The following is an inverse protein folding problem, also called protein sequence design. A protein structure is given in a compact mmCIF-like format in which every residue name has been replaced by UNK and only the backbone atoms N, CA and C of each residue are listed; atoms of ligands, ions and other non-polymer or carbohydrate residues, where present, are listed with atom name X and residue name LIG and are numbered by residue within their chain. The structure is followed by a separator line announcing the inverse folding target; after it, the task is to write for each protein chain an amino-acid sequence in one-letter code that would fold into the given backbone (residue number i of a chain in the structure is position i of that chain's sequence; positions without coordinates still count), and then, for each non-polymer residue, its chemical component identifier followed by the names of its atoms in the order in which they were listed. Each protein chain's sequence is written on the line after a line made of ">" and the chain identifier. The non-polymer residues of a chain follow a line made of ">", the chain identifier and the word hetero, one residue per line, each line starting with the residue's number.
data_IF_696582661386
#
_entry.id   IF_696582661386
#
_cell.length_a   1.000
_cell.length_b   1.000
_cell.length_c   1.000
_cell.angle_alpha   90.00
_cell.angle_beta   90.00
_cell.angle_gamma   90.00
#
_symmetry.space_group_name_H-M   'P 1'
#
loop_
_entity.id
_entity.type
_entity.pdbx_description
1 polymer ?
#
# COMPACT_ATOMS: atom_id res chain seq x y z
N UNK A 1 17.13 -2.33 3.97
CA UNK A 1 16.70 -3.15 5.70
C UNK A 1 16.42 -1.85 6.43
N UNK A 2 17.69 -1.19 6.73
CA UNK A 2 17.23 -0.11 8.67
C UNK A 2 15.82 0.35 8.49
N UNK A 3 15.64 1.07 7.26
CA UNK A 3 14.06 1.68 7.01
C UNK A 3 12.92 1.09 7.44
N UNK A 4 12.82 0.04 7.25
CA UNK A 4 11.86 -1.34 7.01
C UNK A 4 11.90 -1.47 9.03
N UNK A 5 13.50 -1.62 9.69
CA UNK A 5 12.94 -1.99 11.13
C UNK A 5 13.03 -0.75 11.64
N UNK A 6 12.95 0.49 11.75
CA UNK A 6 12.60 1.84 12.37
C UNK A 6 11.20 1.50 11.77
N UNK A 7 10.67 1.43 10.86
CA UNK A 7 9.15 1.19 10.65
C UNK A 7 8.55 0.29 11.36
N UNK A 8 8.91 -0.99 11.51
CA UNK A 8 8.44 -2.16 12.58
C UNK A 8 8.95 -2.06 13.73
N UNK A 9 9.33 -1.50 14.54
CA UNK A 9 9.34 -0.75 15.60
C UNK A 9 8.58 0.06 15.98
N UNK A 10 8.16 0.57 15.23
CA UNK A 10 6.56 1.57 15.62
C UNK A 10 5.29 0.56 16.22
N UNK A 11 5.42 -0.35 15.73
CA UNK A 11 4.22 -1.35 15.76
C UNK A 11 5.08 -2.35 17.21
N UNK A 12 5.54 -2.83 16.84
CA UNK A 12 6.31 -4.10 18.26
C UNK A 12 8.22 -3.89 17.70
N UNK A 13 8.86 -4.07 18.67
CA UNK A 13 10.53 -4.23 18.61
C UNK A 13 10.39 -6.03 18.45
N UNK A 14 12.01 -5.99 17.66
CA UNK A 14 12.14 -7.74 17.68
C UNK A 14 13.60 -7.99 17.96
N UNK A 15 13.82 -8.96 18.14
CA UNK A 15 15.14 -9.54 19.06
C UNK A 15 15.33 -9.54 17.62
N UNK A 16 17.09 -9.20 17.79
CA UNK A 16 18.06 -9.67 16.99
C UNK A 16 18.03 -10.73 15.95
N UNK A 17 17.59 -11.89 16.26
CA UNK A 17 17.47 -12.97 15.69
C UNK A 17 16.25 -12.81 14.47
N UNK A 18 14.96 -12.31 15.00
CA UNK A 18 13.75 -12.09 14.38
C UNK A 18 14.43 -11.05 13.08
N UNK A 19 14.82 -9.85 13.62
CA UNK A 19 15.48 -8.97 12.15
C UNK A 19 16.00 -9.69 11.33
N UNK A 20 17.02 -10.46 12.29
CA UNK A 20 17.43 -11.20 10.98
C UNK A 20 17.10 -12.69 10.04
N UNK A 21 16.01 -13.53 10.42
CA UNK A 21 15.20 -13.97 10.10
C UNK A 21 14.19 -13.11 9.04
N UNK A 22 13.93 -12.22 9.22
CA UNK A 22 13.13 -11.47 8.17
C UNK A 22 13.99 -10.98 7.38
N UNK A 23 15.47 -10.30 7.41
CA UNK A 23 16.47 -10.05 6.32
C UNK A 23 16.45 -11.45 5.59
N UNK A 24 16.47 -12.41 5.77
CA UNK A 24 16.90 -14.12 5.22
C UNK A 24 15.75 -14.36 4.53
N UNK A 25 14.62 -13.84 4.01
CA UNK A 25 13.65 -13.49 3.78
C UNK A 25 12.78 -12.67 2.38
N UNK A 26 14.02 -11.67 2.52
CA UNK A 26 13.87 -9.87 2.14
C UNK A 26 14.45 -9.72 1.09
N UNK A 27 14.20 -9.38 0.26
CA UNK A 27 15.06 -8.97 -1.16
C UNK A 27 14.80 -7.23 -1.43
N UNK A 28 15.81 -6.53 -1.35
CA UNK A 28 15.57 -5.03 -1.73
C UNK A 28 15.69 -4.95 -3.38
N UNK A 29 14.70 -4.35 -4.13
CA UNK A 29 14.99 -4.50 -5.50
C UNK A 29 14.93 -3.58 -5.96
N UNK A 30 15.18 -2.75 -7.42
CA UNK A 30 14.63 -1.25 -7.59
C UNK A 30 14.01 -1.92 -8.81
N UNK A 31 12.69 -1.08 -8.86
CA UNK A 31 11.27 -1.48 -9.61
C UNK A 31 11.52 0.55 -10.82
N UNK A 32 11.20 0.31 -12.02
CA UNK A 32 10.70 1.09 -12.58
C UNK A 32 9.63 1.82 -12.69
N UNK A 33 9.17 2.99 -12.55
CA UNK A 33 7.79 3.63 -13.01
C UNK A 33 7.10 2.70 -13.94
N UNK A 34 5.88 2.41 -13.64
CA UNK A 34 5.06 1.97 -13.91
C UNK A 34 4.91 0.38 -14.52
N UNK A 35 5.48 -0.12 -13.54
CA UNK A 35 5.52 -1.51 -13.31
C UNK A 35 4.90 -2.17 -12.58
N UNK A 36 4.10 -3.38 -12.70
CA UNK A 36 2.95 -3.56 -11.51
C UNK A 36 4.20 -4.78 -10.97
N UNK A 37 4.35 -4.79 -9.46
CA UNK A 37 4.60 -5.35 -8.92
C UNK A 37 3.92 -6.86 -8.32
N UNK A 38 2.48 -6.50 -8.50
CA UNK A 38 1.58 -7.64 -8.37
C UNK A 38 0.41 -7.32 -9.27
N UNK A 39 0.08 -8.28 -10.90
CA UNK A 39 -0.46 -7.73 -11.79
C UNK A 39 -2.07 -8.48 -10.82
N UNK A 40 -2.72 -8.17 -11.72
CA UNK A 40 -3.99 -8.85 -12.02
C UNK A 40 -4.22 -10.66 -12.35
N UNK A 41 -4.66 -10.75 -11.70
CA UNK A 41 -5.00 -12.29 -11.96
C UNK A 41 -4.00 -13.42 -11.00
N UNK A 42 -2.89 -13.03 -10.49
CA UNK A 42 -2.08 -13.42 -10.14
C UNK A 42 -2.14 -13.73 -8.37
N UNK A 43 -1.99 -14.65 -8.10
CA UNK A 43 -1.88 -14.77 -6.74
C UNK A 43 -0.89 -13.78 -5.91
N UNK A 44 -1.21 -13.61 -4.88
CA UNK A 44 -0.14 -12.49 -3.74
C UNK A 44 1.13 -13.26 -3.01
N UNK A 45 1.95 -13.45 -3.05
CA UNK A 45 2.72 -14.06 -2.01
C UNK A 45 4.36 -13.38 -1.77
N UNK A 46 3.62 -12.02 -1.84
CA UNK A 46 4.96 -10.93 -1.16
C UNK A 46 4.22 -10.00 -0.70
N UNK A 47 5.36 -9.52 0.42
CA UNK A 47 4.73 -8.42 0.94
C UNK A 47 5.63 -6.89 0.88
N UNK A 48 5.78 -5.91 -0.04
CA UNK A 48 6.67 -4.96 -0.10
C UNK A 48 6.10 -3.95 0.68
N UNK A 49 7.50 -3.09 1.33
CA UNK A 49 7.93 -2.67 1.80
C UNK A 49 8.41 -1.10 1.34
N UNK A 50 7.85 0.35 0.48
CA UNK A 50 8.66 1.19 -0.05
C UNK A 50 9.46 1.88 0.89
N UNK A 51 10.62 1.62 0.09
CA UNK A 51 11.83 2.42 0.73
C UNK A 51 12.20 3.84 0.42
N UNK A 52 11.39 3.44 -0.94
CA UNK A 52 11.50 5.32 -1.87
C UNK A 52 10.95 4.98 -2.92
N UNK A 53 9.81 5.76 -3.02
CA UNK A 53 8.72 5.79 -4.26
C UNK A 53 7.80 5.98 -4.08
N UNK A 54 6.52 5.57 -4.60
CA UNK A 54 5.23 5.32 -4.77
C UNK A 54 4.39 4.58 -5.78
N UNK A 55 3.68 3.79 -4.70
CA UNK A 55 2.67 2.79 -5.60
C UNK A 55 1.30 3.29 -5.16
N UNK A 56 0.63 2.63 -6.03
CA UNK A 56 -1.04 2.20 -5.90
C UNK A 56 -1.39 1.09 -6.01
N UNK A 57 -3.14 0.80 -5.30
CA UNK A 57 -3.57 -0.45 -5.88
C UNK A 57 -4.54 0.15 -7.10
N UNK A 58 -4.78 -0.91 -7.72
CA UNK A 58 -5.58 -0.40 -9.36
C UNK A 58 -6.47 -1.83 -10.03
N UNK A 59 -7.56 -1.47 -10.28
CA UNK A 59 -8.63 -2.37 -10.85
C UNK A 59 -8.76 -2.02 -12.04
N UNK A 60 -9.92 -2.51 -12.76
CA UNK A 60 -10.30 -2.22 -14.00
C UNK A 60 -11.91 -2.05 -13.62
N UNK A 61 -13.02 -1.81 -14.13
CA UNK A 61 -14.09 -1.40 -13.92
C UNK A 61 -14.83 -0.67 -14.95
N UNK A 62 -16.04 -1.79 -16.16
CA UNK A 62 -16.23 -1.72 -16.91
C UNK A 62 -15.46 -0.93 -18.28
N UNK A 63 -13.79 -1.38 -18.31
CA UNK A 63 -12.75 -0.80 -19.19
C UNK A 63 -12.30 0.68 -18.21
N UNK A 64 -12.72 0.96 -16.85
CA UNK A 64 -11.95 2.79 -16.26
C UNK A 64 -11.16 1.77 -15.65
N UNK A 65 -10.07 2.57 -15.43
CA UNK A 65 -8.88 2.12 -14.61
C UNK A 65 -9.15 2.84 -12.95
N UNK A 66 -9.31 2.35 -12.43
CA UNK A 66 -10.21 3.07 -10.99
C UNK A 66 -8.96 2.66 -9.89
N UNK A 67 -7.88 3.84 -9.05
CA UNK A 67 -7.25 3.82 -8.27
C UNK A 67 -7.70 3.66 -6.81
N UNK A 68 -7.87 2.35 -6.24
CA UNK A 68 -8.40 2.62 -4.81
C UNK A 68 -7.39 2.73 -3.86
N UNK A 69 -6.10 3.07 -3.55
CA UNK A 69 -5.35 3.51 -2.63
C UNK A 69 -3.53 3.75 -2.78
N UNK A 70 -3.27 5.10 -2.22
CA UNK A 70 -1.45 4.82 -2.92
C UNK A 70 -0.90 4.27 -1.32
N UNK A 71 0.01 4.14 -1.58
CA UNK A 71 1.35 4.07 -0.67
C UNK A 71 2.39 4.31 -0.94
N UNK A 72 2.64 5.30 0.13
CA UNK A 72 4.09 6.49 0.24
C UNK A 72 5.33 5.70 0.71
N UNK A 73 6.36 6.36 0.56
CA UNK A 73 7.66 5.86 1.41
C UNK A 73 7.07 5.33 2.63
N UNK A 74 7.90 4.48 3.88
CA UNK A 74 7.90 3.92 4.90
C UNK A 74 6.47 3.31 5.30
N UNK A 75 6.08 2.76 4.25
CA UNK A 75 5.11 2.17 4.15
C UNK A 75 4.67 0.78 3.73
N UNK A 76 3.95 -0.25 3.61
CA UNK A 76 3.66 -1.77 3.44
C UNK A 76 2.79 -1.64 2.40
N UNK A 77 2.28 -2.27 1.09
CA UNK A 77 2.03 -2.85 0.40
C UNK A 77 1.50 -3.93 -0.25
N UNK A 78 0.13 -4.83 0.10
CA UNK A 78 0.27 -6.06 -0.61
C UNK A 78 -1.40 -6.56 -0.81
N UNK A 79 -1.10 -7.29 -1.48
CA UNK A 79 -2.83 -7.69 -1.99
C UNK A 79 -3.82 -8.55 -0.46
N UNK A 80 -4.02 -8.02 0.26
CA UNK A 80 -4.15 -8.90 1.50
C UNK A 80 -5.45 -9.82 1.81
N UNK A 81 -6.16 -9.38 0.55
CA UNK A 81 -7.44 -10.73 0.39
C UNK A 81 -6.47 -12.01 -0.23
N UNK A 82 -5.87 -11.70 -1.63
CA UNK A 82 -5.42 -12.37 -2.45
C UNK A 82 -4.20 -13.39 -1.40
N UNK A 83 -3.59 -12.75 -0.25
CA UNK A 83 -2.46 -13.02 0.02
C UNK A 83 -3.18 -13.85 1.53
N UNK A 84 -4.15 -14.16 1.80
CA UNK A 84 -4.54 -14.96 2.83
C UNK A 84 -5.67 -15.80 2.50
N UNK A 85 -6.31 -15.56 1.23
CA UNK A 85 -7.27 -16.43 0.57
C UNK A 85 -6.55 -17.57 -0.66
N UNK A 86 -5.38 -17.07 -0.66
CA UNK A 86 -4.50 -18.18 -2.11
C UNK A 86 -4.96 -17.72 -3.22
N UNK A 87 -6.15 -16.88 -3.59
CA UNK A 87 -7.06 -17.01 -4.64
C UNK A 87 -6.25 -15.60 -5.25
N UNK A 88 -6.09 -15.77 -6.82
CA UNK A 88 -6.03 -14.62 -7.67
C UNK A 88 -6.31 -13.10 -7.11
N UNK A 89 -5.60 -11.89 -7.45
CA UNK A 89 -6.17 -10.98 -6.96
C UNK A 89 -6.80 -10.05 -8.42
N UNK A 90 -7.98 -9.69 -8.18
CA UNK A 90 -8.51 -8.94 -9.29
C UNK A 90 -8.00 -7.28 -9.32
N UNK A 91 -7.09 -6.85 -8.61
CA UNK A 91 -6.54 -6.07 -8.24
C UNK A 91 -4.70 -6.04 -8.63
N UNK A 92 -4.35 -4.81 -9.11
CA UNK A 92 -2.37 -4.51 -9.04
C UNK A 92 -2.65 -4.16 -8.03
N UNK A 93 -1.27 -4.14 -7.98
CA UNK A 93 -0.32 -3.06 -7.17
C UNK A 93 0.79 -2.49 -8.47
N UNK A 94 0.99 -1.11 -8.82
CA UNK A 94 1.61 -0.53 -9.59
C UNK A 94 2.27 0.60 -8.82
N UNK A 95 3.84 0.94 -9.72
CA UNK A 95 4.75 1.64 -9.39
C UNK A 95 4.00 2.57 -10.08
N UNK A 96 4.66 4.18 -9.58
CA UNK A 96 3.54 5.26 -9.60
C UNK A 96 5.27 6.04 -10.01
N UNK A 97 6.15 5.81 -9.60
CA UNK A 97 7.70 6.34 -9.47
C UNK A 97 9.01 5.64 -9.40
N UNK A 98 9.89 5.62 -10.14
CA UNK A 98 10.96 4.81 -9.85
C UNK A 98 11.42 4.87 -8.20
N UNK A 99 11.00 3.18 -8.07
CA UNK A 99 10.96 2.72 -6.40
C UNK A 99 12.21 1.76 -6.13
N UNK A 100 12.75 2.42 -4.39
CA UNK A 100 13.08 1.48 -4.07
C UNK A 100 12.74 0.46 -2.83
N UNK A 101 11.70 -0.78 -2.98
CA UNK A 101 10.95 -1.79 -2.66
C UNK A 101 11.79 -2.66 -1.82
N UNK A 102 11.51 -3.48 -0.03
CA UNK A 102 12.22 -4.57 0.10
C UNK A 102 11.06 -5.24 0.21
N UNK A 103 11.18 -6.60 -0.82
CA UNK A 103 9.88 -7.42 -1.29
C UNK A 103 10.40 -8.60 0.08
N UNK A 104 9.43 -9.00 0.63
CA UNK A 104 9.44 -10.00 1.88
C UNK A 104 8.73 -11.09 1.42
N UNK A 105 9.42 -12.50 1.35
CA UNK A 105 8.04 -13.34 0.86
C UNK A 105 7.51 -13.89 2.06
N UNK A 106 6.16 -13.84 1.67
CA UNK A 106 5.06 -14.08 2.92
C UNK A 106 5.26 -15.51 3.28
N UNK A 107 4.64 -16.34 2.62
CA UNK A 107 4.99 -17.78 2.45
C UNK A 107 5.62 -18.29 3.47
N UNK A 108 7.16 -17.91 3.77
CA UNK A 108 8.36 -17.74 4.51
C UNK A 108 8.18 -16.97 5.98
N UNK A 109 7.20 -15.96 5.42
CA UNK A 109 7.53 -14.87 6.86
C UNK A 109 6.27 -16.02 7.69
N UNK A 110 5.25 -16.49 7.48
CA UNK A 110 4.16 -16.96 7.86
C UNK A 110 4.97 -18.34 8.48
N UNK A 111 6.08 -19.15 8.00
CA UNK A 111 6.55 -20.15 8.22
C UNK A 111 7.61 -19.36 10.22
N UNK A 112 7.69 -18.22 10.03
CA UNK A 112 9.23 -17.39 11.18
C UNK A 112 7.83 -17.84 12.07
N UNK A 113 6.54 -17.63 12.20
CA UNK A 113 5.38 -16.96 13.14
C UNK A 113 5.67 -18.21 14.23
N UNK A 114 5.73 -19.52 13.89
CA UNK A 114 6.29 -20.52 14.85
C UNK A 114 7.34 -20.28 15.64
N UNK A 115 8.26 -19.97 14.98
CA UNK A 115 9.66 -19.54 15.69
C UNK A 115 9.68 -18.44 16.38
N UNK A 116 9.59 -17.51 16.03
CA UNK A 116 9.55 -15.97 16.36
C UNK A 116 8.13 -15.38 16.90
N UNK A 117 7.11 -15.79 17.87
CA UNK A 117 5.98 -15.01 18.21
C UNK A 117 5.75 -13.65 17.85
N UNK A 118 6.59 -13.02 18.11
CA UNK A 118 7.15 -11.33 18.17
C UNK A 118 6.66 -10.94 16.65
N UNK A 119 7.73 -11.76 15.74
CA UNK A 119 7.05 -11.21 13.82
C UNK A 119 5.65 -11.79 14.08
N UNK A 120 5.18 -12.73 14.31
CA UNK A 120 3.55 -12.88 14.59
C UNK A 120 2.90 -11.66 15.09
N UNK A 121 3.25 -11.56 16.35
CA UNK A 121 2.24 -9.92 16.83
C UNK A 121 2.48 -8.74 15.94
N UNK A 122 3.84 -8.58 15.60
CA UNK A 122 4.19 -7.19 14.71
C UNK A 122 3.57 -7.34 13.20
N UNK A 123 2.75 -8.11 12.55
CA UNK A 123 2.55 -8.83 11.48
C UNK A 123 1.10 -8.32 11.83
N UNK A 124 0.49 -9.01 12.96
CA UNK A 124 -0.75 -8.57 13.32
C UNK A 124 -1.39 -7.15 13.57
N UNK A 125 -0.15 -6.43 14.01
CA UNK A 125 -0.86 -5.40 14.35
C UNK A 125 -0.92 -4.69 13.32
N UNK A 126 0.28 -4.45 12.39
CA UNK A 126 0.46 -3.56 11.18
C UNK A 126 -0.97 -4.66 10.15
N UNK A 127 -1.71 -5.25 10.51
CA UNK A 127 -2.82 -6.08 9.30
C UNK A 127 -3.67 -5.04 10.41
N UNK A 128 -3.95 -4.92 11.81
CA UNK A 128 -5.06 -4.49 12.20
C UNK A 128 -4.91 -3.13 11.91
N UNK A 129 -3.98 -2.02 11.66
CA UNK A 129 -3.89 -0.95 11.61
C UNK A 129 -4.10 -0.65 9.84
N UNK A 130 -3.56 -1.65 8.84
CA UNK A 130 -4.48 -1.49 7.68
C UNK A 130 -5.67 -2.03 7.63
N UNK A 131 -6.41 -2.39 8.66
CA UNK A 131 -8.23 -2.88 8.79
C UNK A 131 -8.36 -1.48 9.06
N UNK A 132 -8.17 -0.92 10.11
CA UNK A 132 -8.38 0.50 10.66
C UNK A 132 -8.35 1.66 9.14
N UNK A 133 -7.60 1.80 8.93
CA UNK A 133 -7.35 2.96 7.22
C UNK A 133 -8.28 2.04 6.10
N UNK A 134 -8.81 0.71 6.49
CA UNK A 134 -9.82 0.36 5.03
C UNK A 134 -11.07 0.53 5.63
N UNK A 135 -11.80 0.97 7.29
CA UNK A 135 -13.00 0.67 7.61
C UNK A 135 -13.11 2.60 7.60
N UNK A 136 -11.88 3.11 7.76
CA UNK A 136 -12.10 4.76 7.55
C UNK A 136 -12.34 5.08 6.09
N UNK A 137 -11.52 4.80 5.22
CA UNK A 137 -11.60 4.28 3.77
C UNK A 137 -13.11 4.58 3.29
N UNK A 138 -13.51 3.52 3.74
CA UNK A 138 -14.69 3.19 3.50
C UNK A 138 -15.86 4.32 3.89
N UNK A 139 -16.04 4.63 5.71
CA UNK A 139 -16.60 5.50 5.86
C UNK A 139 -16.45 6.76 5.13
N UNK A 140 -14.92 7.03 4.51
CA UNK A 140 -14.89 8.18 4.04
C UNK A 140 -15.77 8.48 2.59
N UNK A 141 -15.68 7.11 2.31
CA UNK A 141 -16.66 7.12 0.90
C UNK A 141 -18.11 7.29 1.41
N UNK A 142 -18.34 7.16 2.28
CA UNK A 142 -20.06 6.75 2.08
C UNK A 142 -20.87 8.03 2.82
N UNK A 143 -19.58 8.80 3.85
CA UNK A 143 -20.23 10.00 4.77
C UNK A 143 -19.59 11.41 4.57
N UNK A 144 -18.69 11.47 3.39
CA UNK A 144 -17.87 12.79 2.76
C UNK A 144 -18.44 12.82 1.42
N UNK A 145 -18.28 14.00 1.41
CA UNK A 145 -18.00 14.89 -0.12
C UNK A 145 -16.89 14.64 -0.57
N UNK A 146 -17.22 14.41 -1.77
CA UNK A 146 -15.80 14.47 -2.66
C UNK A 146 -14.60 15.63 -2.28
N UNK A 147 -15.31 17.28 -2.42
CA UNK A 147 -14.48 17.89 -1.47
C UNK A 147 -13.78 17.87 0.00
N UNK A 148 -14.11 17.49 0.82
CA UNK A 148 -13.90 16.91 1.55
C UNK A 148 -12.67 15.45 1.75
N UNK A 149 -13.50 14.32 1.14
CA UNK A 149 -12.20 13.61 0.53
C UNK A 149 -11.28 14.39 -0.16
N UNK A 150 -11.08 15.62 -0.86
CA UNK A 150 -9.89 15.78 -0.96
C UNK A 150 -8.92 16.37 -0.21
N UNK A 151 -10.04 17.01 0.97
CA UNK A 151 -9.12 17.95 1.82
C UNK A 151 -8.49 17.46 2.97
N UNK A 152 -8.98 16.15 2.91
CA UNK A 152 -8.37 14.80 3.77
C UNK A 152 -7.02 14.45 3.06
N UNK A 153 -7.13 13.75 1.63
CA UNK A 153 -6.09 13.26 1.04
C UNK A 153 -4.79 14.66 1.00
N UNK A 154 -5.16 15.64 0.81
CA UNK A 154 -4.36 16.99 0.55
C UNK A 154 -3.69 17.17 2.20
N UNK A 155 -4.50 16.92 3.35
CA UNK A 155 -3.64 17.35 5.22
C UNK A 155 -2.95 15.70 5.38
N UNK A 156 -2.76 14.92 4.78
CA UNK A 156 -2.31 13.46 5.19
C UNK A 156 -1.43 13.00 4.16
N UNK A 157 -1.47 13.54 2.86
CA UNK A 157 -0.33 13.17 1.55
C UNK A 157 -0.26 14.95 0.57
N UNK A 158 0.46 15.86 1.75
CA UNK A 158 0.52 16.95 0.69
C UNK A 158 1.35 17.09 -0.81
N UNK A 159 2.57 15.80 -0.68
CA UNK A 159 3.22 15.91 -1.87
C UNK A 159 2.07 15.09 -2.99
N UNK A 160 0.73 14.57 -2.65
CA UNK A 160 0.28 13.68 -3.41
C UNK A 160 -0.01 14.46 -5.24
N UNK A 161 -0.47 15.71 -4.94
CA UNK A 161 -0.73 16.40 -6.08
C UNK A 161 0.32 16.53 -7.03
N UNK A 162 1.48 17.03 -6.68
CA UNK A 162 3.05 17.00 -7.79
C UNK A 162 3.39 15.45 -8.39
N UNK A 163 2.97 14.78 -7.19
CA UNK A 163 3.84 13.13 -7.56
C UNK A 163 2.64 12.56 -8.40
N UNK A 164 1.46 12.54 -8.38
CA UNK A 164 0.27 11.42 -9.13
C UNK A 164 -0.26 12.21 -10.35
N UNK A 165 -0.71 11.47 -10.95
CA UNK A 165 -0.95 11.96 -12.37
C UNK A 165 -2.53 12.62 -12.25
N UNK A 166 -3.06 13.27 -12.07
CA UNK A 166 -4.66 14.09 -11.61
C UNK A 166 -5.28 12.85 -11.65
N UNK A 167 -5.14 11.96 -13.06
CA UNK A 167 -6.92 11.05 -13.69
C UNK A 167 -6.85 10.19 -12.04
N UNK A 168 -5.26 9.86 -11.61
CA UNK A 168 -5.44 8.69 -10.27
C UNK A 168 -5.71 9.31 -9.18
N UNK A 169 -5.88 10.47 -8.81
CA UNK A 169 -6.54 11.57 -8.13
C UNK A 169 -7.48 10.92 -7.63
N UNK A 170 -8.02 12.02 -9.02
CA UNK A 170 -9.90 12.02 -9.77
C UNK A 170 -10.45 10.44 -9.26
N UNK A 171 -9.93 9.49 -9.41
CA UNK A 171 -9.85 8.57 -9.31
C UNK A 171 -10.36 7.27 -8.00
N UNK A 172 -9.47 7.95 -7.26
CA UNK A 172 -9.21 7.53 -6.30
C UNK A 172 -10.27 8.40 -5.07
N UNK A 173 -10.55 9.46 -5.55
CA UNK A 173 -11.70 10.78 -4.95
C UNK A 173 -13.04 9.65 -5.50
N UNK A 174 -13.52 9.34 -6.08
CA UNK A 174 -14.35 8.36 -7.10
C UNK A 174 -14.88 9.84 -7.96
N UNK A 175 -14.15 10.54 -8.34
CA UNK A 175 -14.84 11.84 -9.46
C UNK A 175 -13.99 11.82 -10.87
N UNK A 176 -14.80 12.80 -11.50
CA UNK A 176 -13.92 12.85 -13.01
C UNK A 176 -12.94 13.98 -12.81
N UNK A 177 -11.67 13.93 -13.20
CA UNK A 177 -10.81 14.93 -13.87
C UNK A 177 -11.15 16.46 -13.62
N UNK A 178 -12.19 16.64 -14.67
CA UNK A 178 -12.85 17.97 -14.06
C UNK A 178 -13.50 18.35 -13.24
N UNK A 179 -14.25 17.64 -12.39
CA UNK A 179 -15.32 17.69 -10.96
C UNK A 179 -13.81 18.34 -10.05
N UNK A 180 -12.90 17.46 -10.56
CA UNK A 180 -11.13 17.25 -9.19
C UNK A 180 -10.76 19.26 -9.81
N UNK A 181 -10.68 19.14 -10.76
CA UNK A 181 -10.03 20.76 -11.48
C UNK A 181 -10.94 21.53 -10.29
N UNK A 182 -12.31 21.50 -10.92
CA UNK A 182 -13.09 22.42 -10.03
C UNK A 182 -12.80 22.57 -8.62
N UNK A 183 -12.90 21.82 -8.25
CA UNK A 183 -12.21 21.80 -6.48
C UNK A 183 -11.43 22.19 -6.75
N UNK A 184 -10.30 21.86 -6.99
CA UNK A 184 -8.95 23.01 -6.88
C UNK A 184 -8.89 23.87 -7.21
N UNK A 185 -10.00 24.70 -8.09
CA UNK A 185 -10.27 26.44 -8.33
C UNK A 185 -10.94 27.01 -7.19
N UNK A 186 -11.39 26.17 -6.66
CA UNK A 186 -12.28 27.01 -5.49
C UNK A 186 -11.91 27.56 -4.52
N UNK A 187 -10.39 27.43 -4.51
CA UNK A 187 -9.46 27.75 -3.28
C UNK A 187 -9.05 29.14 -3.88
#
# INVERSE_FOLDING_TARGET
>A
MQTLFKFFKKYNSLSLEAEKAIAGISKIIHIKKNTDLQAIGHTCKTIYFINSGLARIYYFKDGTDITESFTFENNIVARIESLFTGKPSRKAIQILEDADVVAINATQLFKLYNKYPEIERLFRLIFESAYVDTVNRIEGIQFHTAEERYKTLIKEAPDVIKRVPLKYVASYLGITQVSLSRIRSSK
#
